data_IF_969870150436
#
_entry.id   IF_969870150436
#
_cell.length_a   1.000
_cell.length_b   1.000
_cell.length_c   1.000
_cell.angle_alpha   90.00
_cell.angle_beta   90.00
_cell.angle_gamma   90.00
#
_symmetry.space_group_name_H-M   'P 1'
#
loop_
_entity.id
_entity.type
_entity.pdbx_description
1 polymer ?
#
# COMPACT_ATOMS: atom_id res chain seq x y z
N UNK A 1 -16.30 1.07 3.69
CA UNK A 1 -14.70 0.62 3.46
C UNK A 1 -14.13 0.73 4.93
N UNK A 2 -13.94 0.07 5.90
CA UNK A 2 -13.42 0.40 7.05
C UNK A 2 -12.17 -0.31 7.31
N UNK A 3 -11.55 -1.39 5.92
CA UNK A 3 -10.65 -2.04 6.33
C UNK A 3 -9.25 -1.07 5.43
N UNK A 4 -9.27 -0.61 4.44
CA UNK A 4 -8.67 0.28 3.28
C UNK A 4 -8.63 1.63 4.57
N UNK A 5 -9.04 1.85 4.72
CA UNK A 5 -9.14 3.08 5.76
C UNK A 5 -8.29 2.96 6.52
N UNK A 6 -8.36 1.57 7.38
CA UNK A 6 -7.41 1.13 9.05
C UNK A 6 -5.77 1.34 7.93
N UNK A 7 -5.66 1.31 6.78
CA UNK A 7 -4.69 0.53 6.25
C UNK A 7 -4.15 1.31 6.02
N UNK A 8 -4.88 2.16 5.24
CA UNK A 8 -4.05 3.93 4.57
C UNK A 8 -3.77 4.80 6.13
N UNK A 9 -4.25 4.77 7.22
CA UNK A 9 -3.77 5.56 8.09
C UNK A 9 -2.63 4.83 8.85
N UNK A 10 -2.81 3.55 8.39
CA UNK A 10 -1.75 3.18 9.30
C UNK A 10 -0.35 3.26 8.08
N UNK A 11 -0.51 2.88 6.95
CA UNK A 11 0.35 3.57 6.10
C UNK A 11 0.82 4.83 6.12
N UNK A 12 0.11 5.90 6.10
CA UNK A 12 0.86 7.29 6.66
C UNK A 12 1.50 7.85 8.22
N UNK A 13 1.10 6.46 8.72
CA UNK A 13 1.98 6.96 10.07
C UNK A 13 3.43 6.21 9.66
N UNK A 14 3.49 5.40 8.92
CA UNK A 14 4.45 4.80 8.91
C UNK A 14 5.33 5.65 8.03
N UNK A 15 4.95 6.23 6.62
CA UNK A 15 5.61 6.97 6.26
C UNK A 15 6.31 8.16 6.70
N UNK A 16 5.07 9.06 7.90
CA UNK A 16 6.05 9.82 8.72
C UNK A 16 6.78 9.36 9.65
N UNK A 17 6.83 8.19 10.40
CA UNK A 17 7.63 7.22 10.90
C UNK A 17 9.43 7.25 9.79
N UNK A 18 9.10 6.72 8.53
CA UNK A 18 10.36 6.92 7.79
C UNK A 18 10.96 7.85 7.72
N UNK A 19 9.96 9.07 6.85
CA UNK A 19 10.59 9.88 6.77
C UNK A 19 11.36 11.49 7.84
N UNK A 20 10.76 10.86 9.08
CA UNK A 20 11.77 11.26 10.59
C UNK A 20 12.77 10.53 10.92
N UNK A 21 12.92 9.55 10.62
CA UNK A 21 14.37 8.42 10.09
C UNK A 21 15.03 8.96 9.29
N UNK A 22 14.55 9.30 8.18
CA UNK A 22 15.68 10.19 7.05
C UNK A 22 16.49 11.33 8.04
N UNK A 23 15.51 12.18 8.03
CA UNK A 23 15.46 13.53 8.79
C UNK A 23 16.56 14.01 9.77
N UNK A 24 16.44 12.47 10.91
CA UNK A 24 17.41 12.79 11.44
C UNK A 24 18.75 12.51 11.11
N UNK A 25 18.92 11.21 10.39
CA UNK A 25 20.26 11.08 9.93
C UNK A 25 20.91 12.49 8.94
N UNK A 26 19.73 12.81 8.18
CA UNK A 26 20.19 13.92 7.36
C UNK A 26 20.58 15.25 7.84
N UNK A 27 19.87 15.81 9.42
CA UNK A 27 20.58 16.48 10.47
C UNK A 27 22.05 16.07 10.57
N UNK A 28 22.31 15.08 11.35
CA UNK A 28 23.43 14.54 11.74
C UNK A 28 24.44 14.63 10.79
N UNK A 29 24.32 14.20 9.06
CA UNK A 29 25.10 14.31 8.54
C UNK A 29 25.44 15.79 7.97
N UNK A 30 24.55 16.76 8.39
CA UNK A 30 24.79 18.05 8.00
C UNK A 30 24.40 18.49 6.37
N UNK A 31 23.69 17.41 5.89
CA UNK A 31 23.39 17.51 4.71
C UNK A 31 22.37 18.18 4.19
N UNK A 32 22.23 19.48 3.61
CA UNK A 32 21.38 20.38 3.27
C UNK A 32 20.25 19.59 2.04
N UNK A 33 20.95 19.26 0.73
CA UNK A 33 20.27 19.21 -0.55
C UNK A 33 21.28 17.78 -0.60
N UNK A 34 20.91 16.48 -1.37
CA UNK A 34 21.57 15.61 -1.83
C UNK A 34 22.12 14.75 -0.58
N UNK A 35 22.63 13.42 -0.44
CA UNK A 35 23.20 12.63 -0.15
C UNK A 35 24.25 13.06 1.04
N UNK A 36 24.93 13.69 0.26
CA UNK A 36 26.16 14.18 1.16
C UNK A 36 27.83 12.94 0.55
N UNK A 37 27.48 12.43 0.15
CA UNK A 37 28.59 10.83 0.50
C UNK A 37 27.96 10.38 1.45
N UNK A 38 26.82 10.32 2.20
CA UNK A 38 26.85 9.40 3.66
C UNK A 38 26.24 8.42 3.12
N UNK A 39 26.34 7.04 3.67
CA UNK A 39 26.46 5.51 3.10
C UNK A 39 24.57 5.53 3.76
N UNK A 40 24.72 5.91 4.75
CA UNK A 40 23.93 5.54 5.65
C UNK A 40 22.45 6.80 5.33
N UNK A 41 22.71 7.94 4.46
CA UNK A 41 21.53 8.60 4.28
C UNK A 41 21.26 8.19 2.77
N UNK A 42 22.06 7.69 1.95
CA UNK A 42 21.70 7.10 0.58
C UNK A 42 20.77 5.71 0.97
N UNK A 43 20.69 4.77 2.31
CA UNK A 43 20.39 3.79 2.31
C UNK A 43 18.77 4.25 2.72
N UNK A 44 19.04 5.26 3.86
CA UNK A 44 17.69 5.61 4.01
C UNK A 44 16.81 6.28 3.14
N UNK A 45 17.35 7.25 1.89
CA UNK A 45 16.50 8.00 1.07
C UNK A 45 16.09 6.75 0.32
N UNK A 46 17.00 5.51 0.27
CA UNK A 46 15.88 4.56 -1.12
C UNK A 46 15.15 3.99 -0.31
N UNK A 47 15.17 3.38 0.87
CA UNK A 47 13.87 2.95 1.59
C UNK A 47 12.67 3.61 1.82
N UNK A 48 12.97 5.11 2.08
CA UNK A 48 11.70 6.68 1.85
C UNK A 48 11.02 6.16 0.80
N UNK A 49 11.83 6.42 -0.53
CA UNK A 49 11.72 6.84 -2.05
C UNK A 49 11.02 4.85 -2.33
N UNK A 50 11.26 4.06 -1.95
CA UNK A 50 10.57 2.43 -2.82
C UNK A 50 9.42 1.67 -1.48
N UNK A 51 9.06 3.09 -0.26
CA UNK A 51 7.70 3.70 0.18
C UNK A 51 6.79 3.77 -0.36
N UNK A 52 7.19 5.12 -0.82
CA UNK A 52 6.58 5.96 -1.64
C UNK A 52 5.85 5.70 -2.86
N UNK A 53 6.62 4.67 -3.34
CA UNK A 53 6.55 4.08 -4.45
C UNK A 53 5.29 2.89 -4.93
N UNK A 54 6.05 2.02 -3.82
CA UNK A 54 4.93 0.87 -3.59
C UNK A 54 3.79 0.86 -2.28
N UNK A 55 3.62 1.91 -2.13
CA UNK A 55 2.38 2.16 -1.09
C UNK A 55 0.86 2.53 -1.92
N UNK A 56 1.34 3.55 -2.71
CA UNK A 56 0.06 4.16 -3.31
C UNK A 56 -0.95 2.95 -4.33
N UNK A 57 -0.04 1.79 -4.36
CA UNK A 57 -0.64 0.83 -5.74
C UNK A 57 -1.34 -0.26 -4.56
N UNK A 58 -0.77 -0.47 -3.84
CA UNK A 58 -1.24 -1.58 -2.68
C UNK A 58 -2.16 -1.22 -2.36
N UNK A 59 -2.78 0.49 -1.62
CA UNK A 59 -4.03 1.11 -0.99
C UNK A 59 -4.98 1.26 -2.19
N UNK A 60 -4.54 1.59 -2.77
CA UNK A 60 -4.88 1.70 -4.15
C UNK A 60 -6.49 0.18 -4.73
N UNK A 61 -5.40 -0.66 -4.74
CA UNK A 61 -6.13 -1.89 -5.09
C UNK A 61 -6.28 -2.25 -3.65
N UNK A 62 -6.34 -2.48 -2.92
CA UNK A 62 -7.04 -2.88 -1.34
C UNK A 62 -8.55 -1.77 -1.20
N UNK A 63 -8.16 -0.71 -1.87
CA UNK A 63 -9.53 -0.19 -1.90
C UNK A 63 -10.56 -0.64 -2.98
N UNK A 64 -10.06 -0.87 -4.05
CA UNK A 64 -11.16 -1.05 -5.09
C UNK A 64 -11.79 -2.87 -5.21
N UNK A 65 -10.69 -3.35 -4.75
CA UNK A 65 -11.16 -4.62 -3.98
C UNK A 65 -12.39 -4.89 -3.33
N UNK A 66 -11.82 -3.59 -2.04
CA UNK A 66 -12.94 -4.14 -0.59
C UNK A 66 -14.05 -3.08 -1.51
N UNK A 67 -14.07 -1.96 -2.40
CA UNK A 67 -15.39 -1.47 -2.88
C UNK A 67 -15.98 -2.51 -3.61
N UNK A 68 -15.57 -3.70 -4.61
CA UNK A 68 -16.25 -4.60 -5.29
C UNK A 68 -16.59 -5.71 -4.09
N UNK A 69 -15.73 -6.06 -3.38
CA UNK A 69 -16.36 -7.84 -2.57
C UNK A 69 -16.57 -6.80 -0.94
N UNK A 70 -16.42 -6.35 -0.96
CA UNK A 70 -17.36 -6.06 0.48
C UNK A 70 -16.10 -6.25 1.82
N UNK A 71 -16.39 -5.72 2.90
CA UNK A 71 -15.37 -6.09 3.65
C UNK A 71 -15.83 -7.71 4.31
N UNK A 72 -13.88 -8.22 3.89
CA UNK A 72 -13.93 -9.73 4.33
C UNK A 72 -12.50 -10.09 5.52
N UNK A 73 -12.42 -10.80 5.60
CA UNK A 73 -11.74 -11.44 7.10
C UNK A 73 -9.63 -11.43 6.16
N UNK A 74 -10.06 -11.73 5.08
CA UNK A 74 -8.64 -11.95 4.25
C UNK A 74 -8.24 -10.59 3.74
N UNK A 75 -9.17 -9.88 3.63
CA UNK A 75 -8.51 -7.87 3.29
C UNK A 75 -7.90 -7.65 4.68
N UNK A 76 -8.37 -8.02 5.98
CA UNK A 76 -7.68 -7.60 7.13
C UNK A 76 -6.21 -8.17 6.92
N UNK A 77 -6.37 -9.15 6.91
CA UNK A 77 -4.93 -10.44 7.17
C UNK A 77 -3.89 -9.75 5.92
N UNK A 78 -4.33 -9.53 4.67
CA UNK A 78 -3.39 -9.36 3.81
C UNK A 78 -2.97 -7.71 3.96
N UNK A 79 -4.05 -6.47 4.59
CA UNK A 79 -3.53 -5.29 4.74
C UNK A 79 -2.87 -5.39 6.30
N UNK A 80 -2.65 -6.18 6.88
CA UNK A 80 -2.52 -6.28 8.24
C UNK A 80 -0.56 -6.90 8.27
N UNK A 81 -0.38 -7.50 7.21
CA UNK A 81 0.48 -8.34 6.37
C UNK A 81 1.65 -7.32 5.48
N UNK A 82 0.95 -6.54 4.73
CA UNK A 82 1.57 -5.69 4.22
C UNK A 82 2.13 -4.36 5.19
N UNK A 83 1.53 -4.10 6.43
CA UNK A 83 2.39 -2.85 6.82
C UNK A 83 3.25 -3.65 7.91
N UNK A 84 3.19 -5.13 8.78
CA UNK A 84 4.20 -5.48 9.02
C UNK A 84 5.05 -5.93 8.31
N UNK A 85 5.25 -6.25 7.08
CA UNK A 85 6.14 -5.98 5.61
C UNK A 85 6.62 -5.32 5.67
N UNK A 86 6.05 -4.09 5.64
CA UNK A 86 6.78 -2.46 5.62
C UNK A 86 7.45 -2.38 6.70
N UNK A 87 7.36 -2.83 7.87
CA UNK A 87 8.06 -2.23 9.21
C UNK A 87 9.42 -3.17 8.92
N UNK A 88 8.99 -4.64 8.95
CA UNK A 88 10.60 -5.42 8.72
C UNK A 88 11.75 -5.22 7.61
N UNK A 89 10.68 -4.45 6.72
CA UNK A 89 11.73 -4.11 5.90
C UNK A 89 12.65 -2.65 5.92
N UNK A 90 11.84 -1.53 6.73
CA UNK A 90 12.59 -0.62 7.15
C UNK A 90 13.64 -0.83 8.00
N UNK A 91 13.38 -1.85 9.08
CA UNK A 91 14.57 -2.26 10.49
C UNK A 91 15.09 -3.25 9.97
N UNK A 92 15.30 -4.04 8.67
CA UNK A 92 16.17 -4.66 7.85
C UNK A 92 17.09 -3.89 7.55
N UNK A 93 16.83 -2.86 7.19
CA UNK A 93 17.85 -1.31 6.20
C UNK A 93 18.68 -1.14 7.11
N UNK A 94 18.52 -1.26 8.58
CA UNK A 94 19.66 -0.79 9.79
C UNK A 94 20.80 -1.30 10.01
N UNK A 95 20.77 -2.62 9.77
CA UNK A 95 21.93 -3.91 10.06
C UNK A 95 21.64 -5.63 9.20
N UNK A 96 20.47 -5.98 8.72
CA UNK A 96 20.21 -6.87 8.90
C UNK A 96 20.13 -7.30 7.23
N UNK A 97 20.98 -7.35 6.35
CA UNK A 97 20.98 -7.52 5.09
C UNK A 97 19.87 -8.44 4.32
N UNK A 98 19.66 -9.64 5.08
CA UNK A 98 18.60 -10.75 4.92
C UNK A 98 17.22 -9.98 4.45
N UNK A 99 16.72 -9.07 5.73
CA UNK A 99 15.54 -8.53 6.34
C UNK A 99 15.26 -7.21 5.20
N UNK A 100 16.24 -6.84 4.57
CA UNK A 100 16.01 -6.03 3.20
C UNK A 100 15.43 -7.04 2.44
N UNK A 101 15.79 -7.76 1.82
CA UNK A 101 15.51 -8.48 0.68
C UNK A 101 13.77 -9.49 0.80
N UNK A 102 13.82 -10.10 1.91
CA UNK A 102 12.87 -10.11 2.23
C UNK A 102 11.59 -9.39 2.22
N UNK A 103 11.34 -7.97 3.19
CA UNK A 103 10.32 -6.86 2.78
C UNK A 103 10.19 -6.54 1.36
N UNK A 104 11.01 -6.70 0.69
CA UNK A 104 10.77 -6.52 -0.69
C UNK A 104 10.35 -7.23 -1.20
N UNK A 105 10.30 -8.98 -1.23
CA UNK A 105 9.98 -9.67 -1.85
C UNK A 105 8.08 -10.48 -1.38
N UNK A 106 7.88 -9.96 -0.14
CA UNK A 106 6.72 -10.01 0.49
C UNK A 106 6.07 -8.70 0.03
N UNK A 107 7.02 -7.56 -0.01
CA UNK A 107 6.21 -6.45 -0.85
C UNK A 107 5.48 -6.73 -2.04
N UNK A 108 6.21 -7.43 -2.83
CA UNK A 108 5.88 -7.77 -4.32
C UNK A 108 5.15 -8.89 -4.29
N UNK A 109 4.77 -9.46 -3.56
CA UNK A 109 3.94 -11.17 -3.34
C UNK A 109 2.56 -10.58 -3.34
N UNK A 110 2.96 -9.45 -2.22
CA UNK A 110 1.14 -8.90 -1.69
C UNK A 110 0.52 -7.76 -3.01
N UNK A 111 1.42 -7.25 -3.90
CA UNK A 111 1.29 -6.35 -4.90
C UNK A 111 0.91 -7.28 -5.72
N UNK A 112 1.36 -8.38 -6.44
CA UNK A 112 0.87 -9.60 -7.20
C UNK A 112 -0.25 -10.34 -6.77
N UNK A 113 -0.22 -10.51 -5.62
CA UNK A 113 -1.56 -10.88 -4.74
C UNK A 113 -2.72 -10.04 -4.99
N UNK A 114 -2.71 -9.07 -4.61
CA UNK A 114 -3.83 -8.09 -4.74
C UNK A 114 -4.17 -7.68 -6.15
N UNK A 115 -3.12 -7.55 -7.35
CA UNK A 115 -3.62 -7.37 -8.52
C UNK A 115 -3.99 -8.62 -9.01
N UNK A 116 -3.88 -9.96 -8.88
CA UNK A 116 -4.28 -11.13 -9.10
C UNK A 116 -6.10 -11.14 -8.71
N UNK A 117 -6.18 -10.86 -7.35
CA UNK A 117 -7.86 -10.67 -6.71
C UNK A 117 -8.77 -9.90 -7.39
N UNK A 118 -7.78 -8.06 -7.67
CA UNK A 118 -8.33 -7.84 -8.56
C UNK A 118 -8.76 -8.19 -9.70
N UNK A 119 -8.21 -8.75 -10.37
CA UNK A 119 -8.78 -9.05 -11.84
C UNK A 119 -9.40 -9.92 -11.82
N UNK A 120 -9.51 -11.07 -11.00
CA UNK A 120 -10.36 -12.27 -10.67
C UNK A 120 -11.76 -11.62 -10.40
N UNK A 121 -11.49 -10.42 -9.36
CA UNK A 121 -13.18 -9.84 -8.91
C UNK A 121 -13.91 -9.15 -10.21
N UNK A 122 -12.87 -8.91 -11.39
CA UNK A 122 -13.30 -8.24 -12.75
C UNK A 122 -14.11 -9.27 -13.54
N UNK A 123 -13.32 -10.33 -13.38
CA UNK A 123 -13.18 -11.36 -14.50
C UNK A 123 -14.32 -12.45 -13.70
N UNK A 124 -14.90 -13.22 -12.57
CA UNK A 124 -15.67 -13.72 -11.99
C UNK A 124 -16.74 -12.67 -11.67
N UNK A 125 -16.86 -11.37 -11.85
CA UNK A 125 -18.37 -10.95 -11.31
C UNK A 125 -18.55 -9.99 -12.44
N UNK A 126 -19.67 -11.14 -13.16
CA UNK A 126 -20.67 -10.29 -13.99
C UNK A 126 -21.17 -9.21 -14.15
N UNK A 127 -20.50 -8.03 -14.43
CA UNK A 127 -21.32 -6.84 -14.62
C UNK A 127 -22.48 -6.97 -15.18
N UNK A 128 -23.37 -7.12 -14.18
CA UNK A 128 -25.14 -6.56 -14.00
C UNK A 128 -25.25 -4.93 -14.26
N UNK A 129 -24.81 -4.20 -15.45
CA UNK A 129 -25.44 -3.34 -15.73
C UNK A 129 -26.94 -3.16 -15.56
N UNK A 130 -27.53 -2.94 -13.95
CA UNK A 130 -28.92 -2.60 -14.06
C UNK A 130 -29.12 -1.70 -14.16
N UNK A 131 -29.72 -1.28 -15.67
CA UNK A 131 -30.39 0.01 -16.26
C UNK A 131 -31.32 0.72 -15.14
N UNK A 132 -31.19 1.35 -14.15
CA UNK A 132 -32.73 1.88 -13.39
C UNK A 132 -32.84 3.19 -14.05
N UNK A 133 -32.91 3.55 -15.21
CA UNK A 133 -33.46 4.28 -15.78
C UNK A 133 -34.72 3.92 -16.82
N UNK A 134 -35.16 3.21 -16.83
CA UNK A 134 -36.21 2.32 -17.66
C UNK A 134 -37.48 2.48 -17.07
N UNK A 135 -37.35 1.85 -15.64
CA UNK A 135 -38.64 1.51 -15.04
C UNK A 135 -39.54 2.95 -14.55
N UNK A 136 -38.68 4.10 -14.50
CA UNK A 136 -39.11 5.75 -13.44
C UNK A 136 -40.13 5.70 -15.17
N UNK A 137 -39.79 5.74 -16.51
CA UNK A 137 -40.01 6.37 -17.39
C UNK A 137 -42.17 5.21 -17.56
N UNK A 138 -41.71 3.96 -17.58
CA UNK A 138 -42.94 3.39 -17.43
C UNK A 138 -44.55 3.86 -16.61
N UNK A 139 -43.97 3.91 -15.36
CA UNK A 139 -44.99 4.09 -14.23
C UNK A 139 -45.36 5.69 -14.30
N UNK A 140 -45.15 6.28 -15.03
CA UNK A 140 -45.82 7.52 -15.64
C UNK A 140 -46.83 7.53 -16.70
N UNK A 141 -46.76 6.21 -17.37
CA UNK A 141 -47.59 6.34 -18.17
C UNK A 141 -49.08 5.60 -18.85
N UNK A 142 -49.18 5.31 -17.04
CA UNK A 142 -50.86 4.23 -16.40
C UNK A 142 -51.45 4.98 -15.57
#
# INVERSE_FOLDING_TARGET
MPISLTIAAGAALLNIWIAMRVGRVRGEAKVSIGDGGDERLIRRMRAHSNYVENTPFVLILLALVELSTGSSIWLWAVGALYLVARILHAIGMDGLGWARGAGITVTMLIQLGLAVAALLTVYLTPTSISSTLTDTVAVESE
#
